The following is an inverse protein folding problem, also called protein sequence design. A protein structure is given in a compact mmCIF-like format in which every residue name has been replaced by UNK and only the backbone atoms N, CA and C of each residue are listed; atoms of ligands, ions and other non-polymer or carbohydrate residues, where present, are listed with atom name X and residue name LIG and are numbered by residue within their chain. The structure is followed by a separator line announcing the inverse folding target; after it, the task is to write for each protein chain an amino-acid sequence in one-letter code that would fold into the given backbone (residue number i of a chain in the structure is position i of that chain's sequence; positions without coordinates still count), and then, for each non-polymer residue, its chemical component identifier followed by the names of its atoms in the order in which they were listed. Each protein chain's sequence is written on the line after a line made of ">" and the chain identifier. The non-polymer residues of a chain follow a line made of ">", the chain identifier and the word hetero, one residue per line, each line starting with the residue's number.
data_IF_937113646468
#
_entry.id   IF_937113646468
#
_cell.length_a   1.000
_cell.length_b   1.000
_cell.length_c   1.000
_cell.angle_alpha   90.00
_cell.angle_beta   90.00
_cell.angle_gamma   90.00
#
_symmetry.space_group_name_H-M   'P 1'
#
loop_
_entity.id
_entity.type
_entity.pdbx_description
1 polymer ?
#
# COMPACT_ATOMS: atom_id res chain seq x y z
N UNK A 1 12.12 -8.68 14.28
CA UNK A 1 13.05 -8.02 13.21
C UNK A 1 12.09 -6.67 13.04
N UNK A 2 12.62 -5.52 12.92
CA UNK A 2 12.38 -4.23 12.46
C UNK A 2 11.08 -4.18 12.05
N UNK A 3 10.23 -3.79 11.94
CA UNK A 3 9.50 -3.11 10.80
C UNK A 3 10.25 -2.33 9.39
N UNK A 4 10.50 -3.06 8.27
CA UNK A 4 11.29 -1.68 7.04
C UNK A 4 10.04 -1.99 6.14
N UNK A 5 9.70 -0.55 5.82
CA UNK A 5 10.39 0.70 6.07
C UNK A 5 9.88 1.09 7.56
N UNK A 6 11.09 1.95 8.01
CA UNK A 6 10.58 2.87 9.46
C UNK A 6 8.64 3.49 9.43
N UNK A 7 8.74 3.50 10.29
CA UNK A 7 7.36 4.43 10.47
C UNK A 7 7.88 5.78 10.38
N UNK A 8 8.46 6.46 10.89
CA UNK A 8 9.08 7.59 10.66
C UNK A 8 8.97 7.88 8.76
N UNK A 9 9.61 6.97 7.82
CA UNK A 9 9.70 7.36 6.29
C UNK A 9 8.27 7.14 5.96
N UNK A 10 7.46 6.54 6.59
CA UNK A 10 5.91 6.35 6.01
C UNK A 10 5.25 7.63 6.52
N UNK A 11 5.36 8.09 7.93
CA UNK A 11 4.28 9.09 8.16
C UNK A 11 4.90 10.24 7.30
N UNK A 12 6.05 10.46 6.49
CA UNK A 12 6.04 11.70 5.42
C UNK A 12 5.19 11.87 4.80
N UNK A 13 4.38 10.35 4.40
CA UNK A 13 3.55 10.88 2.82
C UNK A 13 2.35 10.27 3.51
N UNK A 14 1.89 10.13 4.68
CA UNK A 14 0.78 9.53 5.08
C UNK A 14 1.24 9.95 6.69
N UNK A 15 0.57 10.98 7.23
CA UNK A 15 0.75 11.53 8.74
C UNK A 15 0.17 10.82 9.55
N UNK A 16 -1.17 10.34 9.41
CA UNK A 16 -2.08 9.32 10.01
C UNK A 16 -1.89 8.51 10.20
N UNK A 17 -1.52 7.86 11.47
CA UNK A 17 -1.20 6.00 10.99
C UNK A 17 -2.39 5.32 10.90
N UNK A 18 -3.87 5.54 11.75
CA UNK A 18 -5.06 5.01 11.32
C UNK A 18 -5.40 5.08 9.26
N UNK A 19 -5.06 6.39 9.01
CA UNK A 19 -5.09 6.28 7.54
C UNK A 19 -3.97 5.71 6.52
N UNK A 20 -3.02 5.79 7.06
CA UNK A 20 -1.97 4.78 6.70
C UNK A 20 -2.38 3.10 6.59
N UNK A 21 -2.78 2.44 7.35
CA UNK A 21 -3.74 1.56 7.60
C UNK A 21 -4.42 1.21 6.79
N UNK A 22 -5.27 2.35 6.77
CA UNK A 22 -6.74 2.11 5.47
C UNK A 22 -5.80 2.18 3.92
N UNK A 23 -5.24 3.13 4.01
CA UNK A 23 -4.18 3.42 2.77
C UNK A 23 -3.37 2.03 2.22
N UNK A 24 -2.74 1.48 3.02
CA UNK A 24 -1.86 -0.10 3.01
C UNK A 24 -3.10 -0.79 2.58
N UNK A 25 -4.12 -1.10 3.36
CA UNK A 25 -4.97 -2.09 3.24
C UNK A 25 -5.69 -2.05 1.97
N UNK A 26 -6.44 -1.27 0.88
CA UNK A 26 -6.51 -0.80 0.53
C UNK A 26 -5.84 -1.08 -1.07
N UNK A 27 -4.86 -0.23 -1.14
CA UNK A 27 -3.89 -0.78 -2.13
C UNK A 27 -3.25 -2.51 -1.84
N UNK A 28 -2.86 -2.93 -0.86
CA UNK A 28 -2.88 -4.38 -0.84
C UNK A 28 -4.00 -5.42 -1.83
N UNK A 29 -5.20 -4.62 -1.59
CA UNK A 29 -6.59 -5.49 -2.20
C UNK A 29 -6.21 -5.35 -3.64
N UNK A 30 -5.58 -3.89 -4.31
CA UNK A 30 -5.85 -3.77 -5.63
C UNK A 30 -4.73 -4.45 -6.04
N UNK A 31 -3.62 -5.06 -5.40
CA UNK A 31 -2.47 -5.78 -5.57
C UNK A 31 -2.73 -7.36 -5.72
N UNK A 32 -3.24 -7.72 -4.61
CA UNK A 32 -4.05 -9.06 -4.73
C UNK A 32 -5.04 -9.00 -6.44
N UNK A 33 -5.65 -8.86 -6.36
CA UNK A 33 -6.83 -8.15 -7.14
C UNK A 33 -6.39 -8.09 -8.65
N UNK A 34 -5.28 -7.24 -8.97
CA UNK A 34 -4.64 -7.61 -10.39
C UNK A 34 -4.23 -8.81 -10.56
N UNK A 35 -3.04 -9.37 -9.92
CA UNK A 35 -2.43 -10.44 -9.87
C UNK A 35 -3.55 -11.50 -9.70
N UNK A 36 -4.59 -11.55 -9.16
CA UNK A 36 -5.76 -12.75 -9.69
C UNK A 36 -6.29 -12.72 -11.06
N UNK A 37 -6.82 -11.16 -11.51
CA UNK A 37 -6.66 -11.08 -12.37
C UNK A 37 -5.92 -11.50 -14.00
N UNK A 38 -5.09 -11.08 -14.09
CA UNK A 38 -3.72 -11.20 -14.96
C UNK A 38 -2.92 -12.82 -14.68
N UNK A 39 -3.41 -13.50 -13.57
CA UNK A 39 -3.21 -15.27 -13.52
C UNK A 39 -1.85 -15.24 -13.28
N UNK A 40 -1.08 -14.00 -12.62
CA UNK A 40 0.57 -14.16 -11.70
C UNK A 40 0.55 -14.57 -10.82
N UNK A 41 1.76 -15.45 -10.38
CA UNK A 41 1.78 -15.10 -8.68
C UNK A 41 2.48 -14.08 -8.19
N UNK A 42 2.08 -13.60 -6.97
CA UNK A 42 2.65 -12.66 -6.34
C UNK A 42 3.92 -13.00 -5.84
N UNK A 43 5.34 -12.58 -6.32
CA UNK A 43 6.85 -12.65 -5.27
C UNK A 43 6.53 -12.16 -3.83
N UNK A 44 6.13 -11.36 -3.77
CA UNK A 44 6.17 -10.72 -2.10
C UNK A 44 4.64 -10.54 -1.43
N UNK A 45 4.44 -10.42 -0.92
CA UNK A 45 2.74 -10.39 -0.01
C UNK A 45 2.41 -8.37 -0.50
N UNK A 46 1.44 -8.67 -0.91
CA UNK A 46 0.53 -7.18 -1.49
C UNK A 46 0.59 -6.51 -0.21
N UNK A 47 0.57 -6.53 1.09
CA UNK A 47 0.73 -5.59 1.87
C UNK A 47 2.52 -5.17 1.99
N UNK A 48 3.33 -6.22 1.92
CA UNK A 48 4.66 -5.32 1.86
C UNK A 48 4.94 -4.49 0.48
N UNK A 49 4.36 -5.07 -0.75
CA UNK A 49 4.75 -3.88 -1.54
C UNK A 49 3.94 -2.78 -1.55
N UNK A 50 2.77 -2.60 -1.07
CA UNK A 50 2.23 -1.71 -0.53
C UNK A 50 3.00 -0.54 0.39
N UNK A 51 3.45 -1.42 1.47
CA UNK A 51 4.13 -0.07 2.46
C UNK A 51 5.54 0.50 1.47
N UNK A 52 5.78 -0.56 0.65
CA UNK A 52 7.23 -0.01 -0.17
C UNK A 52 6.51 1.21 -1.21
N UNK A 53 5.66 0.87 -1.74
CA UNK A 53 4.57 1.87 -2.57
C UNK A 53 4.99 3.43 -1.43
N UNK A 54 3.83 3.29 -0.46
CA UNK A 54 4.32 4.51 0.31
C UNK A 54 5.81 5.28 0.64
N UNK A 55 6.56 4.24 0.96
CA UNK A 55 7.92 4.41 1.21
C UNK A 55 8.72 5.48 0.13
N UNK A 56 8.68 4.72 -0.72
CA UNK A 56 9.00 5.50 -2.69
C UNK A 56 8.16 6.72 -2.65
N UNK A 57 6.98 6.95 -2.02
CA UNK A 57 6.40 8.19 -2.13
C UNK A 57 5.47 7.97 -3.27
N UNK A 58 4.54 7.05 -3.58
CA UNK A 58 3.92 6.42 -5.19
C UNK A 58 2.74 6.77 -4.52
N UNK A 59 2.69 6.27 -3.32
CA UNK A 59 1.37 7.17 -2.50
C UNK A 59 1.16 7.45 -1.52
N UNK A 60 0.20 8.81 -1.54
CA UNK A 60 -0.54 9.79 -0.28
C UNK A 60 -1.11 9.47 0.08
N UNK A 61 -1.96 10.33 1.24
CA UNK A 61 -3.31 10.73 1.48
C UNK A 61 -4.24 11.23 0.05
N UNK A 62 -3.42 11.58 -0.52
CA UNK A 62 -4.51 12.58 -1.79
C UNK A 62 -4.54 12.04 -2.79
N UNK A 63 -3.78 10.92 -3.44
CA UNK A 63 -3.23 10.42 -4.53
C UNK A 63 -4.03 9.11 -4.44
N UNK A 64 -4.19 8.39 -3.20
CA UNK A 64 -5.27 7.00 -3.18
C UNK A 64 -5.98 7.10 -3.97
N UNK A 65 -6.19 6.05 -5.50
CA UNK A 65 -7.17 5.88 -5.48
C UNK A 65 -8.74 5.67 -4.64
N UNK A 66 -9.24 6.80 -4.91
CA UNK A 66 -10.98 5.90 -3.15
C UNK A 66 -11.67 5.59 -4.32
N UNK A 67 -11.88 5.56 -5.89
CA UNK A 67 -12.95 4.93 -6.67
C UNK A 67 -13.32 3.66 -6.92
N UNK A 68 -14.60 3.28 -5.99
CA UNK A 68 -14.96 1.79 -5.68
C UNK A 68 -15.30 1.32 -7.48
N UNK A 69 -14.39 0.04 -8.20
CA UNK A 69 -15.19 0.27 -9.24
C UNK A 69 -16.58 -0.98 -7.99
N UNK A 70 -17.41 -0.88 -9.15
CA UNK A 70 -18.69 -0.87 -8.48
C UNK A 70 -19.40 -2.60 -9.29
#
# INVERSE_FOLDING_TARGET
>A
MMLYPAMSLLNKYVENRYLLVNVVARRARQIAEQADEEGYPLCEKPVTTAINEVAAGKLTAENIDTHIAK
#
